data_IF_788260855565
#
_entry.id   IF_788260855565
#
_cell.length_a   1.000
_cell.length_b   1.000
_cell.length_c   1.000
_cell.angle_alpha   90.00
_cell.angle_beta   90.00
_cell.angle_gamma   90.00
#
_symmetry.space_group_name_H-M   'P 1'
#
loop_
_entity.id
_entity.type
_entity.pdbx_description
1 polymer ?
#
# COMPACT_ATOMS: atom_id res chain seq x y z
N UNK A 1 8.77 -1.88 12.66
CA UNK A 1 8.62 -2.46 11.89
C UNK A 1 9.32 -2.57 10.57
N UNK A 2 9.43 -3.87 9.75
CA UNK A 2 10.06 -3.63 8.74
C UNK A 2 9.56 -3.74 7.76
N UNK A 3 10.22 -2.80 6.45
CA UNK A 3 9.45 -2.30 5.38
C UNK A 3 10.46 -2.86 4.66
N UNK A 4 9.98 -3.36 3.02
CA UNK A 4 10.78 -3.98 1.88
C UNK A 4 9.94 -3.41 0.95
N UNK A 5 10.69 -2.85 0.25
CA UNK A 5 10.60 -2.44 -1.72
C UNK A 5 11.15 -3.06 -2.92
N UNK A 6 10.83 -3.82 -3.71
CA UNK A 6 11.28 -4.48 -4.32
C UNK A 6 10.82 -4.54 -5.99
N UNK A 7 11.98 -3.90 -7.15
CA UNK A 7 11.48 -4.44 -8.34
C UNK A 7 11.15 -5.54 -8.39
N UNK A 8 9.29 -5.92 -9.48
CA UNK A 8 9.24 -7.51 -9.24
C UNK A 8 8.26 -7.23 -10.64
N UNK A 9 8.83 -7.15 -12.39
CA UNK A 9 8.78 -7.39 -13.13
C UNK A 9 8.98 -5.93 -13.77
N UNK A 10 8.51 -5.41 -15.34
CA UNK A 10 8.63 -4.19 -15.64
C UNK A 10 8.05 -3.42 -15.25
N UNK A 11 8.28 -2.23 -14.99
CA UNK A 11 7.01 -0.88 -14.56
C UNK A 11 6.31 -1.74 -13.13
N UNK A 12 6.91 -2.14 -12.12
CA UNK A 12 5.67 -2.85 -11.11
C UNK A 12 6.74 -3.21 -9.45
N UNK A 13 6.39 -2.89 -8.62
CA UNK A 13 7.22 -2.75 -7.40
C UNK A 13 6.80 -3.96 -6.79
N UNK A 14 6.90 -4.81 -5.55
CA UNK A 14 6.53 -5.42 -4.52
C UNK A 14 6.97 -4.57 -3.33
N UNK A 15 5.65 -4.73 -2.29
CA UNK A 15 6.07 -3.75 -1.00
C UNK A 15 5.84 -5.01 -0.48
N UNK A 16 6.53 -5.04 0.99
CA UNK A 16 6.63 -6.10 2.01
C UNK A 16 6.39 -5.44 3.62
N UNK A 17 5.72 -5.39 4.31
CA UNK A 17 6.18 -5.20 5.69
C UNK A 17 6.04 -6.24 6.63
N UNK A 18 6.46 -6.55 7.43
CA UNK A 18 6.49 -7.09 8.79
C UNK A 18 6.82 -6.57 10.35
N UNK A 19 6.24 -6.80 11.57
CA UNK A 19 6.17 -6.34 12.95
C UNK A 19 7.03 -7.86 12.97
N UNK A 20 7.30 -9.06 12.94
CA UNK A 20 8.36 -9.59 13.01
C UNK A 20 9.61 -9.50 12.32
N UNK A 21 10.67 -10.27 13.12
CA UNK A 21 12.13 -9.89 12.79
C UNK A 21 12.32 -9.88 11.43
N UNK A 22 11.65 -11.34 10.71
CA UNK A 22 11.89 -11.43 9.59
C UNK A 22 10.91 -11.62 8.47
N UNK A 23 11.01 -11.54 6.99
CA UNK A 23 9.89 -11.14 5.88
C UNK A 23 9.85 -12.71 5.91
N UNK A 24 8.74 -13.44 5.43
CA UNK A 24 8.43 -14.49 4.89
C UNK A 24 8.90 -14.36 3.40
N UNK A 25 9.34 -15.62 3.08
CA UNK A 25 10.09 -15.81 1.47
C UNK A 25 8.74 -16.29 0.77
N UNK A 26 7.17 -16.75 1.49
CA UNK A 26 6.18 -17.33 0.38
C UNK A 26 5.43 -16.48 -0.40
N UNK A 27 5.66 -16.97 -1.45
CA UNK A 27 4.99 -16.50 -2.50
C UNK A 27 3.82 -17.26 -2.58
N UNK A 28 2.09 -16.15 -2.51
CA UNK A 28 0.45 -17.12 -2.74
C UNK A 28 0.37 -16.67 -4.42
N UNK A 29 0.77 -15.37 -5.13
CA UNK A 29 0.11 -15.36 -6.32
C UNK A 29 0.94 -14.64 -7.39
N UNK A 30 2.14 -14.30 -6.78
CA UNK A 30 3.14 -13.59 -7.78
C UNK A 30 4.36 -14.93 -8.19
N UNK A 31 4.92 -14.77 -9.52
CA UNK A 31 5.64 -15.60 -9.84
C UNK A 31 7.14 -15.24 -9.12
N UNK A 32 8.03 -15.90 -9.54
CA UNK A 32 9.66 -15.14 -9.48
C UNK A 32 9.73 -13.95 -9.93
N UNK A 33 10.48 -13.41 -9.47
CA UNK A 33 11.21 -12.30 -9.97
C UNK A 33 11.72 -12.59 -11.78
N UNK A 34 11.40 -11.80 -12.46
CA UNK A 34 12.36 -11.73 -13.72
C UNK A 34 13.73 -11.16 -13.70
N UNK A 35 14.40 -12.04 -14.15
CA UNK A 35 15.96 -11.30 -13.57
C UNK A 35 16.07 -9.99 -14.86
N UNK A 36 15.49 -9.35 -14.99
CA UNK A 36 15.35 -8.19 -15.98
C UNK A 36 14.90 -7.11 -15.38
N UNK A 37 14.84 -7.44 -13.67
CA UNK A 37 14.02 -6.41 -12.91
C UNK A 37 15.01 -5.64 -12.64
N UNK A 38 15.81 -4.33 -13.31
CA UNK A 38 16.44 -3.03 -12.35
C UNK A 38 16.36 -2.26 -12.04
N UNK A 39 16.28 -1.56 -10.47
CA UNK A 39 15.89 -0.49 -10.29
C UNK A 39 17.28 0.40 -9.41
N UNK A 40 16.80 1.39 -9.57
CA UNK A 40 17.88 2.47 -9.27
C UNK A 40 17.43 3.20 -7.54
N UNK A 41 18.38 2.83 -6.90
CA UNK A 41 17.67 3.11 -5.41
C UNK A 41 18.70 4.76 -5.22
N UNK A 42 18.07 5.45 -4.68
CA UNK A 42 18.70 6.55 -4.17
C UNK A 42 17.95 7.48 -2.61
N UNK A 43 18.53 7.48 -1.90
CA UNK A 43 18.67 8.16 -0.44
C UNK A 43 19.34 10.35 -0.68
N UNK A 44 18.03 10.66 0.41
CA UNK A 44 17.97 12.14 0.22
C UNK A 44 17.92 12.36 1.76
N UNK A 45 18.85 13.78 2.32
CA UNK A 45 18.10 14.32 2.98
C UNK A 45 16.97 15.38 2.35
N UNK A 46 16.28 15.22 3.35
CA UNK A 46 15.26 16.14 2.86
C UNK A 46 15.08 17.18 3.97
N UNK A 47 14.70 18.30 3.76
CA UNK A 47 14.81 19.63 5.06
C UNK A 47 12.68 19.41 5.58
N UNK A 48 12.91 19.10 7.06
CA UNK A 48 11.72 18.88 7.24
C UNK A 48 11.38 19.81 8.72
N UNK A 49 10.54 20.80 8.42
CA UNK A 49 10.46 22.16 9.53
C UNK A 49 9.54 21.64 10.60
N UNK A 50 10.32 22.06 11.71
CA UNK A 50 10.25 21.93 13.03
C UNK A 50 8.81 23.33 13.58
N UNK A 51 8.09 22.56 14.30
CA UNK A 51 7.32 23.86 14.40
C UNK A 51 7.20 25.05 15.64
N UNK A 52 8.79 25.08 15.56
CA UNK A 52 9.58 26.19 16.74
C UNK A 52 10.05 27.25 15.69
N UNK A 53 10.43 26.48 14.06
CA UNK A 53 10.96 27.52 13.41
C UNK A 53 12.29 26.82 12.98
N UNK A 54 12.79 26.22 13.49
CA UNK A 54 13.77 25.19 13.20
C UNK A 54 13.77 24.71 11.80
N UNK A 55 14.51 23.95 11.16
CA UNK A 55 14.59 22.91 10.18
C UNK A 55 15.56 21.80 10.47
N UNK A 56 15.12 20.81 10.64
CA UNK A 56 15.96 19.26 10.77
C UNK A 56 15.66 18.50 9.38
N UNK A 57 17.01 17.91 9.15
CA UNK A 57 17.31 17.16 8.26
C UNK A 57 16.60 15.81 8.41
N UNK A 58 16.13 15.24 7.10
CA UNK A 58 15.76 14.06 7.44
C UNK A 58 15.85 13.08 6.38
N UNK A 59 15.88 12.00 6.45
CA UNK A 59 16.27 10.83 5.58
C UNK A 59 14.58 10.21 4.85
N UNK A 60 14.95 10.46 3.69
CA UNK A 60 13.92 9.53 1.93
C UNK A 60 14.34 8.64 1.54
N UNK A 61 13.98 7.76 1.24
CA UNK A 61 14.24 7.06 0.04
C UNK A 61 13.62 6.81 -1.02
N UNK A 62 14.21 6.74 -2.61
CA UNK A 62 13.67 6.11 -3.57
C UNK A 62 13.64 5.11 -4.32
N UNK A 63 13.15 4.26 -4.65
CA UNK A 63 13.25 3.03 -5.63
C UNK A 63 12.59 3.38 -7.10
N UNK A 64 13.54 2.98 -8.42
CA UNK A 64 12.43 3.32 -9.68
C UNK A 64 13.04 2.12 -10.14
N UNK A 65 11.78 1.57 -10.58
CA UNK A 65 11.46 0.71 -11.92
C UNK A 65 10.80 0.88 -12.93
N UNK A 66 11.86 1.59 -13.93
CA UNK A 66 11.28 2.04 -15.02
C UNK A 66 10.55 2.85 -14.97
N UNK A 67 8.91 2.65 -15.07
CA UNK A 67 7.90 4.39 -14.81
C UNK A 67 7.47 4.41 -13.66
N UNK A 68 7.70 3.61 -12.89
CA UNK A 68 7.36 3.35 -11.39
C UNK A 68 8.23 3.86 -10.51
N UNK A 69 7.85 5.14 -9.50
CA UNK A 69 9.01 5.55 -8.31
C UNK A 69 8.45 5.16 -7.37
N UNK A 70 8.10 4.42 -6.08
CA UNK A 70 8.33 4.65 -4.52
C UNK A 70 8.95 5.75 -3.93
N UNK A 71 8.71 6.95 -3.22
CA UNK A 71 9.55 7.38 -2.16
C UNK A 71 8.66 7.10 -1.02
N UNK A 72 9.48 6.78 0.23
CA UNK A 72 9.52 6.49 1.56
C UNK A 72 10.43 7.93 2.02
N UNK A 73 9.14 8.36 2.76
CA UNK A 73 9.84 9.71 3.27
C UNK A 73 10.30 9.19 5.33
N UNK A 74 10.45 10.27 5.97
CA UNK A 74 11.23 9.78 7.25
C UNK A 74 10.12 9.27 8.14
N UNK A 75 8.65 9.67 7.61
CA UNK A 75 7.98 8.95 8.61
C UNK A 75 7.29 6.82 8.09
N UNK A 76 8.27 6.88 7.32
CA UNK A 76 7.96 5.52 6.73
C UNK A 76 6.41 5.40 6.14
N UNK A 77 5.69 6.48 5.71
CA UNK A 77 4.78 6.50 4.96
C UNK A 77 5.35 6.68 2.71
N UNK A 78 4.55 5.49 2.15
CA UNK A 78 5.26 5.64 0.71
C UNK A 78 4.16 6.22 0.45
N UNK A 79 4.82 6.96 -0.83
CA UNK A 79 4.07 8.09 -2.33
C UNK A 79 4.68 7.17 -3.27
N UNK A 80 3.92 7.23 -4.26
CA UNK A 80 3.95 6.29 -5.39
C UNK A 80 4.12 7.13 -6.75
N UNK A 81 4.67 7.37 -7.76
CA UNK A 81 4.49 8.19 -8.67
C UNK A 81 4.80 7.21 -9.88
N UNK A 82 4.32 8.14 -11.28
CA UNK A 82 4.41 7.26 -12.72
C UNK A 82 4.69 8.05 -13.01
N UNK A 83 5.50 8.13 -13.94
CA UNK A 83 6.37 9.13 -14.71
C UNK A 83 6.19 10.72 -14.31
N UNK A 84 6.59 10.58 -13.00
CA UNK A 84 7.00 11.99 -12.11
C UNK A 84 5.83 12.56 -11.78
N UNK A 85 4.22 11.63 -12.30
CA UNK A 85 2.94 12.17 -11.33
C UNK A 85 2.96 11.74 -10.35
N UNK A 86 2.90 11.77 -9.17
CA UNK A 86 1.51 10.65 -7.88
C UNK A 86 0.99 10.52 -8.56
N UNK A 87 0.20 9.07 -8.24
CA UNK A 87 -1.05 8.42 -8.32
C UNK A 87 -1.57 7.94 -6.91
N UNK A 88 -0.89 7.23 -6.11
CA UNK A 88 -0.98 6.44 -4.85
C UNK A 88 -0.29 6.89 -3.73
N UNK A 89 -0.51 7.21 -2.67
CA UNK A 89 0.28 7.26 -0.92
C UNK A 89 -0.63 7.11 0.13
N UNK A 90 0.33 5.82 0.65
CA UNK A 90 -0.45 6.07 2.13
C UNK A 90 -0.98 6.99 2.74
N UNK A 91 -2.26 6.85 3.31
CA UNK A 91 -2.84 7.66 4.14
C UNK A 91 -2.63 7.99 5.51
N UNK A 92 -1.75 8.52 5.49
CA UNK A 92 -1.01 9.10 6.97
C UNK A 92 -1.85 10.37 7.25
N UNK A 93 -2.59 10.63 8.82
CA UNK A 93 -2.40 12.21 9.45
C UNK A 93 -1.84 12.38 10.37
N UNK A 94 -1.07 13.35 10.87
CA UNK A 94 -0.59 13.39 11.87
C UNK A 94 -0.48 15.37 12.21
N UNK A 95 -1.02 15.39 13.31
CA UNK A 95 -1.42 16.72 13.35
C UNK A 95 0.18 17.13 13.97
N UNK A 96 0.71 18.20 13.00
CA UNK A 96 1.73 18.30 13.15
C UNK A 96 2.12 19.57 14.17
N UNK A 97 3.30 19.87 15.31
CA UNK A 97 3.86 21.07 15.74
C UNK A 97 3.17 21.58 16.79
N UNK A 98 1.56 21.63 17.66
CA UNK A 98 1.49 22.22 18.08
C UNK A 98 0.58 21.39 19.63
N UNK A 99 0.41 20.46 19.31
CA UNK A 99 -0.22 19.12 20.38
C UNK A 99 0.67 18.28 20.59
N UNK A 100 1.13 18.10 22.22
CA UNK A 100 1.74 17.22 22.85
C UNK A 100 1.82 15.93 22.64
N UNK A 101 3.20 15.31 22.75
CA UNK A 101 2.95 13.66 22.36
C UNK A 101 1.86 13.03 22.68
N UNK A 102 1.16 13.49 23.77
CA UNK A 102 -0.30 12.86 24.17
C UNK A 102 -0.93 13.24 23.71
N UNK A 103 -1.36 13.90 22.42
CA UNK A 103 -2.74 14.07 21.54
C UNK A 103 -2.64 13.36 20.41
N UNK A 104 -1.93 11.91 20.39
CA UNK A 104 -1.88 10.60 19.90
C UNK A 104 -3.70 10.16 19.03
N UNK A 105 -4.38 10.12 19.83
CA UNK A 105 -6.04 10.36 19.23
C UNK A 105 -6.02 10.59 18.23
N UNK A 106 -5.67 11.96 17.88
CA UNK A 106 -5.69 12.01 16.32
C UNK A 106 -4.77 11.44 15.04
N UNK A 107 -3.80 11.26 15.48
CA UNK A 107 -2.74 10.49 14.39
C UNK A 107 -3.58 8.86 13.88
N UNK A 108 -4.06 9.10 12.32
CA UNK A 108 -4.22 7.91 11.91
C UNK A 108 -2.68 7.55 10.90
N UNK A 109 -2.56 6.47 11.62
CA UNK A 109 -1.22 5.84 10.51
C UNK A 109 -2.03 5.03 9.51
N UNK A 110 -1.08 4.80 8.37
CA UNK A 110 -0.96 4.39 7.26
C UNK A 110 -1.20 2.67 7.07
N UNK A 111 -0.63 1.99 7.98
CA UNK A 111 -0.58 0.52 8.14
C UNK A 111 -0.29 0.49 9.67
N UNK A 112 -1.75 -0.33 10.34
CA UNK A 112 -2.22 -0.15 11.60
C UNK A 112 -1.75 -2.14 11.94
N UNK A 113 -0.88 -2.51 13.14
CA UNK A 113 -0.75 -3.78 13.16
C UNK A 113 -1.03 -3.78 14.65
N UNK A 114 -2.32 -4.63 14.80
CA UNK A 114 -2.84 -5.13 16.25
C UNK A 114 -2.35 -6.75 16.25
N UNK A 115 -1.89 -6.84 17.57
CA UNK A 115 -1.60 -8.67 18.11
C UNK A 115 -2.64 -9.38 18.14
N UNK A 116 -2.64 -10.74 17.68
CA UNK A 116 -3.62 -11.30 17.95
C UNK A 116 -3.38 -12.39 19.13
N UNK A 117 -4.00 -12.07 20.16
CA UNK A 117 -3.92 -13.12 21.15
C UNK A 117 -3.81 -14.43 21.21
N UNK A 118 -2.89 -14.79 21.69
CA UNK A 118 -2.20 -16.41 21.99
C UNK A 118 -1.73 -16.75 20.30
N UNK A 119 -1.49 -15.95 19.91
CA UNK A 119 -0.72 -16.02 18.07
C UNK A 119 0.53 -15.34 18.11
N UNK A 120 1.06 -15.50 17.18
CA UNK A 120 2.02 -14.59 16.54
C UNK A 120 1.85 -13.77 15.13
N UNK A 121 0.38 -13.41 15.03
CA UNK A 121 0.21 -13.28 13.83
C UNK A 121 -0.72 -11.92 14.19
N UNK A 122 -0.83 -10.82 13.08
CA UNK A 122 -1.48 -9.78 13.46
C UNK A 122 -2.83 -9.69 12.39
N UNK A 123 -3.59 -8.38 13.40
CA UNK A 123 -4.44 -7.90 12.32
C UNK A 123 -3.87 -6.81 11.57
N UNK A 124 -4.27 -6.45 10.30
CA UNK A 124 -3.33 -5.18 9.28
C UNK A 124 -4.56 -4.84 8.62
N UNK A 125 -4.47 -3.25 8.72
CA UNK A 125 -5.08 -2.78 8.06
C UNK A 125 -4.08 -1.50 7.53
N UNK A 126 -3.98 -1.29 5.71
CA UNK A 126 -3.60 -0.43 5.28
C UNK A 126 -4.50 0.44 4.85
N UNK A 127 -3.98 1.88 4.63
CA UNK A 127 -4.95 2.80 4.35
C UNK A 127 -4.29 3.69 2.72
N UNK A 128 -4.52 3.86 2.25
CA UNK A 128 -4.09 4.81 0.87
C UNK A 128 -4.97 6.05 0.75
N UNK A 129 -4.61 7.56 0.15
CA UNK A 129 -5.04 8.57 -0.08
C UNK A 129 -5.91 7.94 -1.05
N UNK A 130 -7.10 8.56 -0.77
CA UNK A 130 -8.46 8.16 -2.38
C UNK A 130 -7.99 9.39 -3.23
N UNK A 131 -8.21 9.43 -4.70
CA UNK A 131 -7.82 10.22 -5.90
C UNK A 131 -9.38 10.54 -6.01
N UNK A 132 -9.93 12.09 -6.40
CA UNK A 132 -10.40 12.59 -6.85
C UNK A 132 -10.97 12.12 -8.15
N UNK A 133 -12.26 11.74 -8.74
CA UNK A 133 -12.82 11.10 -10.11
C UNK A 133 -12.02 9.55 -10.14
N UNK A 134 -11.56 9.04 -9.38
CA UNK A 134 -10.92 7.58 -9.60
C UNK A 134 -12.16 6.51 -9.68
N UNK A 135 -11.82 5.56 -10.78
CA UNK A 135 -12.88 4.30 -10.89
C UNK A 135 -11.92 3.53 -10.86
N UNK A 136 -12.11 2.33 -9.90
CA UNK A 136 -11.37 0.96 -9.44
C UNK A 136 -12.23 0.09 -10.08
N UNK A 137 -11.97 -1.00 -10.80
CA UNK A 137 -12.29 -1.99 -11.65
C UNK A 137 -11.29 -3.68 -11.52
N UNK A 138 -11.95 -4.43 -11.93
CA UNK A 138 -11.11 -5.56 -10.98
C UNK A 138 -11.94 -6.38 -9.71
N UNK A 139 -11.13 -7.31 -9.28
CA UNK A 139 -11.23 -7.86 -8.17
C UNK A 139 -11.82 -9.30 -8.04
N UNK A 140 -12.40 -9.82 -9.48
CA UNK A 140 -12.66 -10.80 -9.55
C UNK A 140 -13.90 -11.10 -9.72
N UNK A 141 -14.95 -12.06 -9.75
CA UNK A 141 -16.34 -12.27 -9.51
C UNK A 141 -17.29 -11.41 -8.44
N UNK A 142 -17.62 -10.76 -8.04
CA UNK A 142 -18.50 -10.29 -7.36
C UNK A 142 -20.30 -10.82 -7.82
N UNK A 143 -21.11 -10.94 -6.78
CA UNK A 143 -22.61 -10.76 -6.95
C UNK A 143 -22.96 -9.32 -6.75
N UNK A 144 -22.64 -8.25 -7.45
CA UNK A 144 -22.50 -7.04 -7.70
C UNK A 144 -23.30 -6.31 -9.16
N UNK A 145 -24.11 -5.04 -9.00
CA UNK A 145 -23.86 -4.91 -10.15
C UNK A 145 -23.07 -3.47 -10.59
N UNK A 146 -22.13 -3.07 -10.17
CA UNK A 146 -21.16 -2.30 -9.70
C UNK A 146 -20.24 -2.68 -10.97
N UNK A 147 -19.65 -1.94 -12.28
CA UNK A 147 -18.60 -1.92 -12.81
C UNK A 147 -17.35 -1.68 -11.65
N UNK A 148 -17.48 0.08 -11.60
CA UNK A 148 -17.27 0.56 -11.01
C UNK A 148 -17.06 0.37 -9.78
N UNK A 149 -16.22 -0.06 -8.80
CA UNK A 149 -15.92 -0.37 -7.35
C UNK A 149 -15.39 0.87 -6.31
N UNK A 150 -15.56 1.78 -6.82
CA UNK A 150 -15.49 3.22 -6.18
C UNK A 150 -16.63 3.57 -5.36
N UNK A 151 -16.58 3.47 -3.88
CA UNK A 151 -17.09 3.55 -3.01
C UNK A 151 -17.91 1.74 -2.41
N UNK A 152 -17.57 1.15 -2.70
CA UNK A 152 -17.99 -0.58 -2.18
C UNK A 152 -16.90 -1.01 -1.42
N UNK A 153 -17.65 -2.41 -0.56
CA UNK A 153 -16.57 -2.61 0.06
C UNK A 153 -16.97 -4.16 -0.25
N UNK A 154 -15.83 -5.09 -0.56
CA UNK A 154 -15.65 -6.39 -0.84
C UNK A 154 -15.05 -6.46 0.19
N UNK A 155 -15.68 -8.28 0.44
CA UNK A 155 -14.90 -9.18 1.72
C UNK A 155 -13.97 -9.96 0.49
N UNK A 156 -12.62 -10.11 0.67
CA UNK A 156 -11.56 -10.71 0.42
C UNK A 156 -11.83 -12.33 0.78
N UNK A 157 -12.26 -13.12 0.73
CA UNK A 157 -12.72 -14.25 1.03
C UNK A 157 -13.57 -15.11 -0.26
N UNK A 158 -13.08 -16.55 -0.65
CA UNK A 158 -13.97 -17.04 -1.45
C UNK A 158 -14.99 -17.74 -0.64
N UNK A 159 -16.15 -17.29 -1.36
CA UNK A 159 -17.92 -17.52 -1.03
C UNK A 159 -18.24 -18.52 -2.59
N UNK A 160 -19.72 -19.34 -1.88
CA UNK A 160 -20.16 -19.57 -2.82
C UNK A 160 -20.72 -18.71 -4.05
N UNK A 161 -20.58 -18.81 -5.14
CA UNK A 161 -21.36 -18.24 -6.26
C UNK A 161 -20.10 -16.95 -6.52
N UNK A 162 -19.24 -16.51 -5.69
CA UNK A 162 -18.11 -15.22 -5.84
C UNK A 162 -16.76 -16.13 -6.23
N UNK A 163 -15.77 -15.57 -6.83
CA UNK A 163 -14.97 -15.30 -7.01
C UNK A 163 -13.90 -14.58 -6.64
N UNK A 164 -13.36 -14.26 -5.42
CA UNK A 164 -12.15 -13.09 -5.43
C UNK A 164 -10.79 -13.41 -5.58
N UNK A 165 -10.43 -12.27 -6.50
CA UNK A 165 -9.05 -11.88 -6.81
C UNK A 165 -8.76 -10.59 -6.55
N UNK A 166 -7.83 -10.65 -5.46
CA UNK A 166 -8.04 -9.43 -4.89
C UNK A 166 -6.62 -8.59 -5.68
N UNK A 167 -6.80 -7.86 -6.97
CA UNK A 167 -6.51 -7.00 -7.87
C UNK A 167 -7.26 -6.37 -8.27
N UNK A 168 -6.91 -5.17 -7.77
CA UNK A 168 -7.92 -3.96 -8.36
C UNK A 168 -6.88 -3.26 -9.80
N UNK A 169 -7.65 -2.56 -10.48
CA UNK A 169 -7.46 -1.96 -12.05
C UNK A 169 -8.04 -0.59 -11.82
N UNK A 170 -6.64 0.69 -11.97
CA UNK A 170 -7.70 2.03 -11.55
C UNK A 170 -7.16 2.56 -13.18
N UNK A 171 -8.46 3.56 -13.33
CA UNK A 171 -8.48 4.45 -14.27
C UNK A 171 -7.40 5.53 -14.80
N UNK A 172 -6.56 5.98 -13.47
CA UNK A 172 -4.99 6.27 -12.98
C UNK A 172 -3.84 5.18 -13.88
N UNK A 173 -4.30 4.40 -14.28
CA UNK A 173 -3.14 3.68 -15.02
C UNK A 173 -1.99 3.18 -14.33
N UNK A 174 -2.64 2.41 -13.22
CA UNK A 174 -2.01 1.50 -12.31
C UNK A 174 -3.10 0.64 -11.77
N UNK A 175 -2.19 -0.82 -11.65
CA UNK A 175 -2.68 -1.78 -10.86
C UNK A 175 -2.57 -2.11 -9.85
N UNK A 176 -2.62 -2.93 -8.58
CA UNK A 176 -2.68 -3.66 -7.19
C UNK A 176 -2.80 -4.58 -6.69
N UNK A 177 -2.10 -5.45 -6.78
CA UNK A 177 -2.13 -7.14 -5.63
C UNK A 177 -2.08 -7.13 -5.02
N UNK A 178 -3.12 -7.30 -3.49
CA UNK A 178 -3.05 -7.72 -2.55
C UNK A 178 -2.92 -9.38 -2.43
N UNK A 179 -1.16 -8.95 -2.60
CA UNK A 179 -0.78 -10.59 -2.00
C UNK A 179 -0.74 -11.12 -0.91
N UNK A 180 -2.18 -10.73 0.03
CA UNK A 180 -2.26 -11.45 1.51
C UNK A 180 -3.57 -12.84 1.29
N UNK A 181 -3.05 -13.67 1.83
CA UNK A 181 -4.21 -15.19 1.47
C UNK A 181 -5.34 -15.06 2.79
N UNK A 182 -4.65 -13.86 3.98
CA UNK A 182 -5.78 -13.98 4.81
C UNK A 182 -7.32 -13.54 4.40
N UNK A 183 -7.96 -14.17 4.95
CA UNK A 183 -9.74 -13.24 4.99
C UNK A 183 -9.26 -11.88 5.52
N UNK A 184 -10.19 -10.99 4.68
CA UNK A 184 -9.56 -9.42 5.03
C UNK A 184 -11.06 -8.88 4.44
N UNK A 185 -11.01 -7.60 3.97
CA UNK A 185 -12.01 -6.64 3.15
C UNK A 185 -10.74 -5.73 2.29
N UNK A 186 -11.73 -5.13 1.40
CA UNK A 186 -11.28 -3.83 0.95
C UNK A 186 -12.33 -2.84 0.87
N UNK A 187 -12.00 -1.32 1.03
CA UNK A 187 -13.08 -0.73 1.48
C UNK A 187 -12.28 0.42 0.11
N UNK A 188 -13.34 0.68 -1.45
CA UNK A 188 -12.64 1.80 -1.93
C UNK A 188 -13.32 3.13 -1.43
N UNK A 189 -13.34 3.60 -0.45
CA UNK A 189 -13.93 4.76 -0.23
C UNK A 189 -13.70 6.37 -0.89
N UNK A 190 -14.46 7.10 -0.45
CA UNK A 190 -14.37 8.60 -0.94
C UNK A 190 -13.15 9.22 0.03
N UNK A 191 -12.63 8.76 1.29
CA UNK A 191 -11.04 9.60 1.75
C UNK A 191 -10.60 8.65 2.00
N UNK A 192 -10.54 6.98 1.76
CA UNK A 192 -9.08 6.56 1.40
C UNK A 192 -9.74 5.15 0.88
N UNK A 193 -8.84 4.58 0.45
CA UNK A 193 -8.93 2.97 0.27
C UNK A 193 -8.56 2.10 1.18
N UNK A 194 -9.34 1.39 2.22
CA UNK A 194 -8.73 0.48 3.13
C UNK A 194 -8.82 -0.62 2.96
N UNK A 195 -7.81 -1.81 2.97
CA UNK A 195 -7.29 -2.93 2.43
C UNK A 195 -7.19 -3.63 4.01
N UNK A 196 -7.47 -4.74 4.50
CA UNK A 196 -7.32 -5.55 6.12
C UNK A 196 -6.97 -7.05 5.70
N UNK A 197 -6.55 -7.33 6.71
CA UNK A 197 -6.40 -8.54 7.30
C UNK A 197 -6.33 -9.21 8.38
N UNK A 198 -7.40 -10.33 8.77
CA UNK A 198 -7.84 -10.70 9.83
C UNK A 198 -6.62 -11.17 10.53
N UNK A 199 -5.77 -11.80 9.94
CA UNK A 199 -4.81 -12.60 10.35
C UNK A 199 -3.50 -12.94 9.58
N UNK A 200 -2.50 -12.22 9.44
CA UNK A 200 -1.27 -12.22 8.85
C UNK A 200 -0.41 -11.67 9.78
N UNK A 201 0.94 -12.58 9.10
CA UNK A 201 2.32 -12.56 9.67
C UNK A 201 3.09 -11.71 8.80
N UNK A 202 2.51 -10.61 7.63
CA UNK A 202 3.44 -9.64 6.69
C UNK A 202 1.76 -8.86 5.91
N UNK A 203 2.60 -8.02 5.78
CA UNK A 203 2.13 -6.87 4.55
C UNK A 203 2.36 -7.48 3.32
N UNK A 204 2.04 -7.59 2.27
CA UNK A 204 2.42 -7.96 1.02
C UNK A 204 1.62 -7.52 -0.28
N UNK A 205 1.81 -6.42 -1.20
CA UNK A 205 1.01 -6.06 -2.24
C UNK A 205 2.03 -6.21 -2.86
N UNK A 206 1.93 -5.74 -4.37
CA UNK A 206 2.09 -5.61 -5.63
C UNK A 206 1.65 -4.27 -6.39
N UNK A 207 2.44 -3.89 -7.12
CA UNK A 207 2.10 -2.51 -8.12
C UNK A 207 2.88 -2.54 -9.36
N UNK A 208 1.46 -2.04 -10.19
CA UNK A 208 2.57 -2.27 -11.58
C UNK A 208 1.53 -0.57 -12.32
N UNK A 209 2.47 -0.44 -13.18
CA UNK A 209 1.79 0.85 -14.07
C UNK A 209 1.90 0.82 -15.56
N UNK A 210 0.70 0.99 -16.06
CA UNK A 210 0.66 0.73 -17.70
C UNK A 210 -0.39 1.92 -18.31
N UNK A 211 -0.29 2.12 -19.28
CA UNK A 211 -0.96 2.48 -20.23
C UNK A 211 -2.66 2.65 -20.42
N UNK A 212 -2.67 0.99 -20.17
CA UNK A 212 -4.17 0.59 -20.17
C UNK A 212 -3.69 -1.14 -19.89
N UNK A 213 -5.09 -1.78 -19.41
CA UNK A 213 -4.84 -3.26 -19.76
C UNK A 213 -4.67 -3.71 -21.38
N UNK A 214 -3.56 -4.76 -21.01
CA UNK A 214 -3.01 -5.43 -22.33
C UNK A 214 -4.15 -6.60 -22.74
#
# INVERSE_FOLDING_TARGET
>A
EMLRIEPWGKNSLRVRATMLPELSNQDWALTETPESSHADVECHEVDHWVGDGTIDKRESASITNGRICAVVNFAGVITFYRDGKQFLREYYRSYDGTLSRESRCLKTVNREWKGIIGGSEFSLNLKFDSNDGEKIFGMGQYQQAYMDLKGCTLELAQRNSQISVPFAVSNLGYGMLWNNPAVGQVTFGKNYTEWTARSTKQMDYWLTVADGPK
#
